data_IF_858351403216
#
_entry.id   IF_858351403216
#
_cell.length_a   1.000
_cell.length_b   1.000
_cell.length_c   1.000
_cell.angle_alpha   90.00
_cell.angle_beta   90.00
_cell.angle_gamma   90.00
#
_symmetry.space_group_name_H-M   'P 1'
#
loop_
_entity.id
_entity.type
_entity.pdbx_description
1 polymer ?
#
# COMPACT_ATOMS: atom_id res chain seq x y z
N UNK A 1 -12.13 10.21 -4.56
CA UNK A 1 -10.43 10.53 -4.64
C UNK A 1 -9.82 9.28 -5.81
N UNK A 2 -9.11 9.48 -6.59
CA UNK A 2 -8.25 8.66 -7.37
C UNK A 2 -6.61 8.70 -7.15
N UNK A 3 -6.31 9.51 -6.34
CA UNK A 3 -5.17 9.41 -6.06
C UNK A 3 -3.98 10.96 -7.17
N UNK A 4 -5.28 11.84 -7.90
CA UNK A 4 -4.87 12.77 -8.32
C UNK A 4 -4.66 14.04 -7.88
N UNK A 5 -3.64 15.12 -7.54
CA UNK A 5 -4.03 15.99 -6.80
C UNK A 5 -3.16 16.36 -5.30
N UNK A 6 -2.48 15.34 -4.98
CA UNK A 6 -1.75 14.55 -3.94
C UNK A 6 -0.50 14.43 -3.93
N UNK A 7 0.21 14.46 -3.21
CA UNK A 7 1.92 14.06 -4.21
C UNK A 7 2.30 13.20 -2.83
N UNK A 8 3.17 12.35 -3.13
CA UNK A 8 3.12 11.23 -2.07
C UNK A 8 4.77 10.67 -2.45
N UNK A 9 5.48 10.39 -1.85
CA UNK A 9 6.82 9.64 -1.87
C UNK A 9 6.62 8.19 -2.31
N UNK A 10 7.41 7.62 -2.33
CA UNK A 10 7.43 6.18 -2.32
C UNK A 10 7.53 5.60 -1.15
N UNK A 11 8.29 6.16 -0.22
CA UNK A 11 8.46 5.79 1.62
C UNK A 11 7.28 5.87 1.94
N UNK A 12 6.68 6.64 1.40
CA UNK A 12 5.20 7.16 2.57
C UNK A 12 4.31 6.08 2.49
N UNK A 13 4.50 6.05 0.38
CA UNK A 13 3.46 4.78 -0.24
C UNK A 13 3.39 2.97 0.79
N UNK A 14 4.95 2.91 1.10
CA UNK A 14 4.76 1.65 1.50
C UNK A 14 4.83 1.68 2.70
N UNK A 15 5.36 2.32 3.72
CA UNK A 15 4.26 2.87 4.77
C UNK A 15 3.11 2.31 4.91
N UNK A 16 2.30 3.19 3.96
CA UNK A 16 0.90 3.05 4.21
C UNK A 16 0.06 1.61 3.92
N UNK A 17 0.64 1.35 3.16
CA UNK A 17 0.42 -0.33 2.89
C UNK A 17 0.85 -1.00 4.41
N UNK A 18 2.08 -0.96 4.79
CA UNK A 18 2.73 -2.19 5.88
C UNK A 18 1.61 -1.75 6.74
N UNK A 19 0.77 -0.32 7.11
CA UNK A 19 -0.17 -0.57 7.75
C UNK A 19 -1.43 -1.24 7.66
N UNK A 20 -1.96 -1.10 6.29
CA UNK A 20 -2.74 -2.49 6.37
C UNK A 20 -2.52 -3.26 6.11
N UNK A 21 -1.26 -4.10 6.18
CA UNK A 21 -0.67 -5.72 6.17
C UNK A 21 -0.72 -5.94 7.58
N UNK A 22 -0.37 -4.56 8.07
CA UNK A 22 -0.34 -5.48 10.00
C UNK A 22 -1.54 -4.68 10.63
N UNK A 23 -3.00 -5.29 10.05
CA UNK A 23 -3.82 -4.98 10.59
C UNK A 23 -4.36 -3.83 11.29
N UNK A 24 -3.91 -3.03 10.57
CA UNK A 24 -4.12 -1.33 11.08
C UNK A 24 -3.39 -0.75 11.94
N UNK A 25 -2.19 -1.50 12.01
CA UNK A 25 -1.26 -1.02 13.46
C UNK A 25 -0.27 -0.47 12.70
N UNK A 26 0.38 0.93 12.47
CA UNK A 26 1.18 1.46 12.13
C UNK A 26 2.45 1.43 13.28
N UNK A 27 3.61 0.76 12.41
CA UNK A 27 4.68 0.74 13.40
C UNK A 27 5.91 1.76 12.86
N UNK A 28 6.55 2.39 13.73
CA UNK A 28 7.65 3.36 12.81
C UNK A 28 8.68 3.00 11.93
N UNK A 29 8.94 3.63 11.13
CA UNK A 29 9.81 3.30 10.14
C UNK A 29 11.14 3.25 10.46
N UNK A 30 11.94 2.45 10.14
CA UNK A 30 13.58 2.39 10.64
C UNK A 30 14.42 2.07 9.33
N UNK A 31 15.13 2.55 9.16
CA UNK A 31 16.21 2.28 7.74
C UNK A 31 17.62 1.34 8.56
N UNK A 32 17.61 1.40 9.65
CA UNK A 32 18.86 0.80 10.86
C UNK A 32 17.86 -0.67 11.19
N UNK A 33 18.63 -1.38 11.64
CA UNK A 33 18.03 -2.92 12.83
C UNK A 33 17.51 -1.92 13.84
N UNK A 34 16.38 -3.07 13.94
CA UNK A 34 15.85 -2.35 15.21
C UNK A 34 15.76 -3.71 15.99
N UNK A 35 16.21 -3.35 17.49
CA UNK A 35 16.56 -4.52 18.18
C UNK A 35 15.00 -4.77 18.95
N UNK A 36 14.11 -3.74 19.47
CA UNK A 36 13.89 -4.01 20.25
C UNK A 36 12.18 -3.27 19.70
N UNK A 37 10.90 -3.94 19.14
CA UNK A 37 10.19 -3.75 18.47
C UNK A 37 9.42 -2.17 18.87
N UNK A 38 9.10 -1.31 18.25
CA UNK A 38 8.92 -0.06 18.53
C UNK A 38 7.64 0.06 18.38
N UNK A 39 6.91 0.59 19.85
CA UNK A 39 5.65 0.98 19.66
C UNK A 39 4.35 0.94 19.05
N UNK A 40 3.41 0.45 18.55
CA UNK A 40 2.36 0.69 16.83
C UNK A 40 1.43 1.17 17.66
N UNK A 41 0.91 1.84 16.63
CA UNK A 41 -0.40 2.58 16.85
C UNK A 41 -1.27 1.90 16.05
N UNK A 42 -2.77 1.90 16.62
CA UNK A 42 -3.72 1.66 16.15
C UNK A 42 -4.27 2.96 14.84
N UNK A 43 -4.17 2.51 13.65
CA UNK A 43 -4.59 3.80 12.78
C UNK A 43 -5.86 3.56 12.30
N UNK A 44 -6.15 2.30 11.93
CA UNK A 44 -7.38 1.29 11.28
C UNK A 44 -7.91 0.69 12.03
N UNK A 45 -8.72 0.47 12.34
CA UNK A 45 -9.47 -0.91 12.96
C UNK A 45 -9.07 -2.31 12.43
N UNK A 46 -8.64 -2.72 13.23
CA UNK A 46 -8.72 -4.21 12.44
C UNK A 46 -9.72 -4.97 11.49
N UNK A 47 -10.76 -5.37 12.28
CA UNK A 47 -11.79 -5.48 10.95
C UNK A 47 -11.89 -5.04 9.89
N UNK A 48 -11.79 -3.64 9.61
CA UNK A 48 -11.87 -2.36 8.60
C UNK A 48 -10.01 -2.99 7.47
N UNK A 49 -8.96 -3.41 8.16
CA UNK A 49 -7.98 -3.96 7.34
C UNK A 49 -7.91 -5.17 7.21
N UNK A 50 -8.41 -5.69 7.74
CA UNK A 50 -8.36 -7.27 7.18
C UNK A 50 -9.91 -7.11 6.18
N UNK A 51 -10.73 -6.50 6.34
CA UNK A 51 -11.33 -6.85 4.83
C UNK A 51 -11.02 -5.74 3.72
N UNK A 52 -9.79 -5.12 3.58
CA UNK A 52 -9.72 -4.17 2.84
C UNK A 52 -8.35 -5.36 2.09
N UNK A 53 -7.79 -6.11 3.35
CA UNK A 53 -6.64 -6.78 2.72
C UNK A 53 -7.19 -8.06 1.66
N UNK A 54 -8.25 -8.52 1.83
CA UNK A 54 -8.76 -9.57 0.93
C UNK A 54 -9.71 -8.95 -0.32
N UNK A 55 -10.25 -7.42 0.19
CA UNK A 55 -10.51 -6.97 -1.18
C UNK A 55 -9.16 -6.47 -2.36
N UNK A 56 -8.25 -6.67 -1.59
CA UNK A 56 -6.80 -6.12 -2.52
C UNK A 56 -6.32 -7.79 -3.07
N UNK A 57 -6.58 -8.45 -2.11
CA UNK A 57 -6.44 -9.98 -3.07
C UNK A 57 -6.91 -9.80 -3.83
N UNK A 58 -8.17 -9.47 -3.84
CA UNK A 58 -9.53 -9.85 -4.95
C UNK A 58 -8.88 -9.19 -6.13
N UNK A 59 -8.28 -8.02 -6.16
CA UNK A 59 -7.95 -7.11 -7.06
C UNK A 59 -6.47 -8.13 -8.33
N UNK A 60 -5.87 -9.22 -7.56
CA UNK A 60 -4.99 -9.57 -8.13
C UNK A 60 -5.04 -11.10 -8.39
N UNK A 61 -6.29 -11.63 -7.86
CA UNK A 61 -6.64 -13.10 -8.04
C UNK A 61 -7.96 -13.36 -8.93
N UNK A 62 -9.12 -12.07 -9.03
CA UNK A 62 -10.15 -12.35 -9.53
C UNK A 62 -9.91 -12.43 -11.09
N UNK A 63 -11.23 -13.12 -12.07
CA UNK A 63 -11.06 -13.10 -13.16
C UNK A 63 -10.51 -11.68 -14.07
N UNK A 64 -9.71 -11.47 -14.52
CA UNK A 64 -9.18 -10.28 -15.11
C UNK A 64 -8.86 -9.25 -14.15
N UNK A 65 -8.21 -9.84 -13.22
CA UNK A 65 -7.30 -9.26 -12.21
C UNK A 65 -5.61 -8.77 -12.89
N UNK A 66 -4.98 -8.42 -11.77
CA UNK A 66 -3.89 -7.89 -12.03
C UNK A 66 -2.78 -9.24 -12.03
N UNK A 67 -3.14 -10.25 -13.13
CA UNK A 67 -2.53 -11.56 -12.95
C UNK A 67 -1.06 -11.33 -12.77
N UNK A 68 -0.13 -10.20 -13.17
CA UNK A 68 1.14 -10.06 -13.10
C UNK A 68 1.80 -10.02 -11.86
N UNK A 69 0.73 -9.70 -11.08
CA UNK A 69 1.25 -9.46 -9.45
C UNK A 69 1.44 -11.61 -8.79
N UNK A 70 0.77 -11.98 -9.37
CA UNK A 70 0.65 -13.13 -8.58
C UNK A 70 2.13 -14.02 -8.21
N UNK A 71 1.84 -14.09 -7.11
CA UNK A 71 3.58 -15.26 -6.83
C UNK A 71 3.02 -16.40 -6.34
N UNK A 72 3.23 -17.91 -6.88
CA UNK A 72 3.13 -19.15 -7.27
C UNK A 72 3.05 -19.80 -5.72
N UNK A 73 2.41 -20.27 -5.03
CA UNK A 73 2.15 -20.49 -3.83
C UNK A 73 1.84 -19.36 -3.00
N UNK A 74 1.71 -18.61 -3.08
CA UNK A 74 1.23 -17.08 -2.08
C UNK A 74 0.32 -16.76 -2.40
N UNK A 75 -0.59 -16.34 -1.10
CA UNK A 75 -1.75 -15.05 -2.10
C UNK A 75 -1.09 -13.71 -1.62
N UNK A 76 -1.19 -13.14 -2.61
CA UNK A 76 -0.96 -11.88 -2.88
C UNK A 76 -1.76 -10.44 -2.70
N UNK A 77 -1.97 -9.53 -1.72
CA UNK A 77 -2.73 -8.44 -1.90
C UNK A 77 -1.84 -7.20 -2.68
N UNK A 78 -2.61 -6.33 -3.40
CA UNK A 78 -1.93 -5.49 -3.97
C UNK A 78 -3.14 -4.32 -4.72
N UNK A 79 -2.48 -3.29 -5.43
CA UNK A 79 -3.44 -2.23 -5.88
C UNK A 79 -1.84 -1.75 -7.67
N UNK A 80 -2.45 -1.93 -8.80
CA UNK A 80 -2.03 -1.01 -10.09
C UNK A 80 -2.18 0.19 -9.90
N UNK A 81 -1.51 1.64 -10.18
CA UNK A 81 -1.67 2.66 -10.34
C UNK A 81 -0.85 2.80 -11.71
N UNK A 82 -1.35 3.99 -12.39
CA UNK A 82 -0.89 4.93 -13.64
C UNK A 82 -0.86 6.31 -13.23
N UNK A 83 -0.03 6.86 -13.04
CA UNK A 83 0.12 8.36 -13.15
C UNK A 83 0.51 9.31 -14.55
N UNK A 84 0.34 9.76 -14.87
CA UNK A 84 0.41 10.75 -16.08
C UNK A 84 1.66 11.56 -15.93
N UNK A 85 3.03 11.81 -15.95
CA UNK A 85 4.01 12.36 -15.45
C UNK A 85 3.83 14.00 -15.79
N UNK A 86 4.07 14.67 -14.84
CA UNK A 86 3.15 15.96 -14.50
C UNK A 86 4.62 16.60 -15.46
N UNK A 87 4.68 16.99 -16.75
CA UNK A 87 5.78 18.31 -17.26
C UNK A 87 5.67 19.34 -16.84
N UNK A 88 6.95 19.94 -16.26
CA UNK A 88 7.66 20.93 -15.65
C UNK A 88 7.78 21.93 -17.05
N UNK A 89 7.00 22.68 -17.28
CA UNK A 89 7.56 24.21 -18.34
C UNK A 89 6.71 23.96 -19.69
N UNK A 90 6.08 24.85 -19.71
CA UNK A 90 5.85 26.26 -20.05
C UNK A 90 5.27 27.25 -19.88
N UNK A 91 5.86 28.15 -19.69
CA UNK A 91 5.91 29.68 -19.13
C UNK A 91 5.64 30.16 -20.95
N UNK A 92 3.76 30.53 -20.98
CA UNK A 92 3.84 31.23 -21.78
C UNK A 92 3.78 32.56 -21.38
#
# INVERSE_FOLDING_TARGET
>A
SYGYGLSVTAIQLAHAFSVLANNGRMVPLSLIHVDEAPKATQVIPENVAKTMQGMLQQVIEAPRGVFRAQVPAYHVAGKSGTARKTSVGTKG
#
